data_IF_951610160592
#
_entry.id   IF_951610160592
#
_cell.length_a   1.000
_cell.length_b   1.000
_cell.length_c   1.000
_cell.angle_alpha   90.00
_cell.angle_beta   90.00
_cell.angle_gamma   90.00
#
_symmetry.space_group_name_H-M   'P 1'
#
loop_
_entity.id
_entity.type
_entity.pdbx_description
1 polymer ?
#
# COMPACT_ATOMS: atom_id res chain seq x y z
N UNK A 1 20.46 19.63 14.12
CA UNK A 1 21.36 20.81 13.62
C UNK A 1 22.48 19.49 12.98
N UNK A 2 22.49 19.91 11.37
CA UNK A 2 23.48 18.89 10.89
C UNK A 2 24.72 19.68 10.93
N UNK A 3 25.69 18.62 11.10
CA UNK A 3 27.34 18.51 10.75
C UNK A 3 27.63 19.01 8.76
N UNK A 4 28.19 19.81 8.66
CA UNK A 4 29.07 19.43 7.25
C UNK A 4 30.26 20.08 7.30
N UNK A 5 31.45 19.18 6.43
CA UNK A 5 32.52 18.62 6.19
C UNK A 5 32.39 18.76 4.39
N UNK A 6 33.73 19.86 4.53
CA UNK A 6 34.02 20.12 3.16
C UNK A 6 35.57 20.50 2.94
N UNK A 7 36.04 19.50 2.53
CA UNK A 7 37.57 19.80 1.43
C UNK A 7 37.79 19.72 0.26
N UNK A 8 38.35 20.90 -0.60
CA UNK A 8 38.67 20.71 -2.34
C UNK A 8 39.74 19.50 -2.29
N UNK A 9 40.11 18.82 -1.23
CA UNK A 9 41.19 17.48 -1.62
C UNK A 9 40.07 16.35 -1.50
N UNK A 10 40.88 15.34 -1.04
CA UNK A 10 40.07 14.06 -0.14
C UNK A 10 39.57 14.41 1.32
N UNK A 11 39.05 13.49 2.15
CA UNK A 11 38.23 13.67 3.16
C UNK A 11 38.81 12.20 3.47
N UNK A 12 39.43 11.96 5.15
CA UNK A 12 39.56 10.71 5.46
C UNK A 12 39.24 10.37 6.93
N UNK A 13 38.23 9.70 7.01
CA UNK A 13 37.96 9.58 8.65
C UNK A 13 38.32 8.25 8.94
N UNK A 14 39.09 7.80 10.54
CA UNK A 14 39.24 6.91 10.96
C UNK A 14 38.85 6.66 12.06
N UNK A 15 38.00 5.61 12.43
CA UNK A 15 37.67 5.72 13.66
C UNK A 15 37.84 4.17 14.74
N UNK A 16 38.25 4.05 15.83
CA UNK A 16 39.39 3.30 16.73
C UNK A 16 38.33 2.32 17.03
N UNK A 17 36.77 2.32 16.88
CA UNK A 17 35.58 2.03 17.33
C UNK A 17 34.81 2.11 16.05
N UNK A 18 33.57 3.14 16.15
CA UNK A 18 33.03 2.99 15.53
C UNK A 18 32.52 4.35 14.41
N UNK A 19 32.03 4.72 13.36
CA UNK A 19 32.26 5.82 12.50
C UNK A 19 30.40 6.07 12.13
N UNK A 20 29.84 6.81 13.18
CA UNK A 20 28.72 7.31 12.94
C UNK A 20 28.86 8.73 11.92
N UNK A 21 27.70 8.32 10.94
CA UNK A 21 27.65 10.03 10.11
C UNK A 21 25.92 10.05 10.11
N UNK A 22 25.19 10.98 11.16
CA UNK A 22 23.98 10.47 10.95
C UNK A 22 23.45 12.51 10.42
N UNK A 23 22.53 12.70 9.70
CA UNK A 23 21.92 13.66 9.70
C UNK A 23 22.99 14.62 9.37
N UNK A 24 24.29 14.46 8.26
CA UNK A 24 25.47 15.18 8.56
C UNK A 24 25.64 15.05 6.81
N UNK A 25 26.82 15.94 6.36
CA UNK A 25 27.36 16.06 5.04
C UNK A 25 28.75 16.12 4.73
N UNK A 26 29.11 15.37 3.79
CA UNK A 26 30.67 15.33 3.67
C UNK A 26 30.92 15.83 2.10
N UNK A 27 31.73 16.61 1.87
CA UNK A 27 31.89 16.85 0.31
C UNK A 27 33.20 17.05 0.57
N UNK A 28 33.92 16.12 -0.59
CA UNK A 28 35.03 15.77 -0.52
C UNK A 28 35.48 16.58 -2.39
N UNK A 29 36.66 17.30 -2.65
CA UNK A 29 37.10 17.29 -4.66
C UNK A 29 37.41 16.02 -4.83
N UNK A 30 38.17 15.25 -4.27
CA UNK A 30 38.91 14.15 -4.81
C UNK A 30 37.73 12.66 -3.72
N UNK A 31 38.70 11.92 -2.99
CA UNK A 31 38.23 11.28 -2.63
C UNK A 31 37.81 11.13 -1.35
N UNK A 32 36.71 10.09 -1.04
CA UNK A 32 36.67 10.29 0.23
C UNK A 32 36.36 8.62 1.43
N UNK A 33 37.40 8.78 2.27
CA UNK A 33 37.66 7.28 3.03
C UNK A 33 37.33 7.38 4.01
N UNK A 34 36.33 6.21 4.41
CA UNK A 34 35.60 6.07 5.85
C UNK A 34 36.01 4.92 6.50
N UNK A 35 36.73 4.71 7.42
CA UNK A 35 37.63 3.80 8.15
C UNK A 35 36.87 3.27 9.67
N UNK A 36 36.45 2.21 10.24
CA UNK A 36 35.85 1.85 11.48
C UNK A 36 36.15 0.61 11.70
N UNK A 37 36.94 0.50 12.89
CA UNK A 37 37.35 -0.70 13.97
C UNK A 37 36.30 -1.68 13.70
N UNK A 38 35.09 -1.38 14.11
CA UNK A 38 33.59 -2.06 14.10
C UNK A 38 33.06 -1.73 13.23
N UNK A 39 31.77 -0.50 13.51
CA UNK A 39 30.93 -0.25 12.58
C UNK A 39 30.95 0.99 11.99
N UNK A 40 30.77 0.55 10.71
CA UNK A 40 30.50 2.34 9.65
C UNK A 40 28.56 2.67 9.41
N UNK A 41 28.29 3.62 10.41
CA UNK A 41 26.65 3.81 10.12
C UNK A 41 26.33 5.07 9.71
N UNK A 42 25.93 5.09 8.06
CA UNK A 42 25.79 6.31 7.39
C UNK A 42 24.11 6.25 7.55
N UNK A 43 23.55 7.20 8.62
CA UNK A 43 21.62 7.26 8.57
C UNK A 43 21.66 8.63 8.72
N UNK A 44 19.87 8.30 8.08
CA UNK A 44 19.05 9.58 8.13
C UNK A 44 18.77 10.00 10.15
N UNK A 45 18.53 11.21 10.15
CA UNK A 45 17.53 11.33 11.65
C UNK A 45 16.33 11.93 11.11
N UNK A 46 15.12 11.93 12.18
CA UNK A 46 13.95 12.36 11.84
C UNK A 46 14.04 14.00 11.97
N UNK A 47 13.17 14.58 11.33
CA UNK A 47 12.79 15.92 11.20
C UNK A 47 11.09 15.84 11.82
N UNK A 48 10.81 16.09 13.47
CA UNK A 48 9.00 16.03 13.77
C UNK A 48 8.91 16.97 13.57
N UNK A 49 7.67 17.66 13.49
CA UNK A 49 6.99 18.63 14.24
C UNK A 49 4.86 17.93 14.19
N UNK A 50 4.83 19.15 14.92
CA UNK A 50 3.24 18.33 15.39
C UNK A 50 2.53 20.00 15.80
N UNK A 51 1.39 20.16 15.03
CA UNK A 51 0.50 21.07 15.52
C UNK A 51 -1.19 20.64 16.46
N UNK A 52 -1.38 21.10 17.57
CA UNK A 52 -2.68 21.27 17.54
C UNK A 52 -3.68 22.83 17.62
N UNK A 53 -4.57 22.41 17.27
CA UNK A 53 -5.43 23.16 16.85
C UNK A 53 -7.02 22.95 17.78
N UNK A 54 -7.86 24.05 18.53
CA UNK A 54 -8.83 23.83 19.24
C UNK A 54 -9.64 25.21 19.37
N UNK A 55 -11.14 25.05 18.58
CA UNK A 55 -11.91 26.52 18.69
C UNK A 55 -13.31 25.82 18.78
N UNK A 56 -13.69 26.61 20.05
CA UNK A 56 -15.45 26.72 20.53
C UNK A 56 -15.76 27.68 20.18
N UNK A 57 -16.80 28.01 19.99
CA UNK A 57 -18.00 28.94 19.31
C UNK A 57 -19.29 28.93 20.16
N UNK A 58 -19.94 30.14 20.50
CA UNK A 58 -21.37 29.91 21.20
C UNK A 58 -22.06 30.43 20.36
N UNK A 59 -22.91 31.08 20.00
CA UNK A 59 -24.33 31.12 19.31
C UNK A 59 -25.47 31.76 20.42
N UNK A 60 -26.39 32.46 19.87
CA UNK A 60 -28.00 32.41 20.33
C UNK A 60 -28.70 30.96 20.35
N UNK A 61 -29.46 30.95 21.28
CA UNK A 61 -30.65 30.10 21.32
C UNK A 61 -29.50 28.52 21.29
N UNK A 62 -28.63 28.68 22.14
CA UNK A 62 -27.99 27.07 22.56
C UNK A 62 -27.00 26.24 21.30
N UNK A 63 -27.18 27.46 20.28
CA UNK A 63 -26.28 26.92 19.57
C UNK A 63 -24.32 27.10 19.53
N UNK A 64 -23.92 25.88 19.21
CA UNK A 64 -22.79 26.05 19.33
C UNK A 64 -21.81 24.93 18.32
N UNK A 65 -20.49 25.49 18.05
CA UNK A 65 -19.75 24.10 17.34
C UNK A 65 -18.26 24.19 17.56
N UNK A 66 -17.58 23.32 17.36
CA UNK A 66 -16.14 22.75 18.04
C UNK A 66 -15.36 22.57 16.42
N UNK A 67 -14.51 22.85 16.58
CA UNK A 67 -12.91 22.55 15.77
C UNK A 67 -11.91 22.33 16.18
N UNK A 68 -11.66 20.89 16.21
CA UNK A 68 -10.51 20.60 16.52
C UNK A 68 -9.51 19.57 15.01
N UNK A 69 -8.45 20.07 15.27
CA UNK A 69 -7.15 19.92 14.04
C UNK A 69 -6.05 19.48 15.23
N UNK A 70 -5.45 17.86 14.56
CA UNK A 70 -4.46 17.74 14.95
C UNK A 70 -3.29 17.25 13.85
N UNK A 71 -2.26 17.84 13.50
CA UNK A 71 -0.88 16.84 13.15
C UNK A 71 0.08 16.53 13.49
N UNK A 72 0.87 15.83 12.63
CA UNK A 72 2.34 15.14 12.99
C UNK A 72 2.72 14.98 11.59
N UNK A 73 3.94 15.27 11.78
CA UNK A 73 4.81 15.05 10.51
C UNK A 73 6.54 14.47 10.86
N UNK A 74 6.79 13.34 10.85
CA UNK A 74 8.20 13.11 10.70
C UNK A 74 8.83 12.68 9.76
N UNK A 75 9.89 13.48 9.03
CA UNK A 75 10.48 13.74 7.82
C UNK A 75 11.90 12.62 7.89
N UNK A 76 13.01 12.13 7.13
CA UNK A 76 14.14 11.88 7.15
C UNK A 76 15.24 13.10 6.30
N UNK A 77 15.26 13.00 7.47
CA UNK A 77 17.38 14.13 6.90
C UNK A 77 18.19 13.23 6.98
N UNK A 78 18.14 13.05 5.44
CA UNK A 78 19.45 12.01 5.00
C UNK A 78 20.83 12.47 5.39
N UNK A 79 21.54 11.40 5.51
CA UNK A 79 23.06 11.59 5.65
C UNK A 79 23.73 11.72 4.09
N UNK A 80 24.66 12.77 3.96
CA UNK A 80 24.81 12.79 2.52
C UNK A 80 26.47 13.14 2.18
N UNK A 81 26.95 11.99 0.93
CA UNK A 81 28.37 11.74 1.29
C UNK A 81 28.58 11.79 -0.30
N UNK A 82 29.62 13.06 -0.55
CA UNK A 82 29.88 13.01 -1.93
C UNK A 82 31.56 12.93 -2.48
N UNK A 83 31.87 12.31 -3.14
CA UNK A 83 33.34 12.28 -3.12
C UNK A 83 33.43 12.88 -4.91
N UNK A 84 34.33 13.68 -5.57
CA UNK A 84 34.42 14.01 -6.73
C UNK A 84 35.23 13.03 -7.51
N UNK A 85 35.47 11.71 -6.83
CA UNK A 85 36.36 10.48 -7.75
C UNK A 85 35.57 9.64 -6.83
N UNK A 86 36.51 8.85 -5.73
CA UNK A 86 35.93 7.35 -5.35
C UNK A 86 35.69 7.38 -3.71
N UNK A 87 34.65 7.49 -3.79
CA UNK A 87 34.09 7.47 -2.07
C UNK A 87 34.46 5.46 -1.78
N UNK A 88 35.37 5.00 -0.66
CA UNK A 88 35.42 3.87 -0.05
C UNK A 88 35.19 3.83 1.45
N UNK A 89 34.32 2.62 1.57
CA UNK A 89 33.89 2.36 2.86
C UNK A 89 34.39 1.33 3.69
N UNK A 90 34.98 1.07 4.64
CA UNK A 90 36.32 -0.06 5.35
C UNK A 90 36.56 -0.91 4.14
N UNK A 91 36.86 -0.43 3.03
CA UNK A 91 37.75 -1.20 2.48
C UNK A 91 38.55 -0.16 1.25
N UNK A 92 39.55 -0.28 0.80
CA UNK A 92 40.91 0.04 -0.19
C UNK A 92 40.66 -1.02 -1.78
N UNK A 93 41.62 0.23 -2.55
CA UNK A 93 41.10 0.08 -4.06
C UNK A 93 42.59 0.38 -4.10
N UNK A 94 43.24 -0.68 -4.58
CA UNK A 94 45.07 -0.89 -5.33
C UNK A 94 44.72 -0.23 -6.58
N UNK A 95 45.94 -0.01 -7.16
CA UNK A 95 45.99 0.53 -8.53
C UNK A 95 45.99 0.02 -9.42
N UNK A 96 45.57 -1.67 -9.04
CA UNK A 96 45.27 -2.73 -10.17
C UNK A 96 43.83 -3.09 -10.15
N UNK A 97 42.97 -2.47 -9.53
CA UNK A 97 41.56 -2.35 -9.31
C UNK A 97 40.76 -3.35 -8.19
N UNK A 98 42.37 -3.86 -7.36
CA UNK A 98 41.82 -4.90 -6.68
C UNK A 98 40.94 -4.36 -4.81
N UNK A 99 40.46 -4.82 -5.06
CA UNK A 99 39.88 -4.55 -3.72
C UNK A 99 39.93 -4.93 -2.57
N UNK A 100 40.55 -4.37 -1.33
CA UNK A 100 40.02 -5.44 -0.24
C UNK A 100 39.60 -4.51 1.18
N UNK A 101 38.54 -5.88 2.25
CA UNK A 101 38.18 -5.05 3.03
C UNK A 101 39.22 -4.50 4.13
N UNK A 102 39.48 -3.28 4.52
CA UNK A 102 40.31 -3.18 5.49
C UNK A 102 39.99 -3.27 7.20
N UNK A 103 38.77 -3.34 6.99
CA UNK A 103 37.92 -3.90 8.75
C UNK A 103 36.59 -3.42 9.08
N UNK A 104 36.12 -4.14 10.49
CA UNK A 104 34.96 -3.60 10.27
C UNK A 104 34.27 -4.33 10.05
N UNK A 105 33.10 -4.72 11.35
CA UNK A 105 32.47 -5.64 10.94
C UNK A 105 31.03 -5.25 10.82
N UNK A 106 30.57 -4.35 10.63
CA UNK A 106 28.91 -4.32 9.75
C UNK A 106 29.43 -2.41 9.47
N UNK A 107 28.78 -2.45 8.00
CA UNK A 107 28.40 -1.07 6.83
C UNK A 107 27.17 -1.16 7.02
N UNK A 108 26.17 -0.13 7.77
CA UNK A 108 24.75 0.04 7.21
C UNK A 108 24.67 1.73 6.71
N UNK A 109 23.73 2.12 5.99
CA UNK A 109 23.26 2.57 4.78
C UNK A 109 22.09 3.25 5.24
N UNK A 110 21.16 4.12 5.80
CA UNK A 110 19.81 4.11 6.16
C UNK A 110 19.42 5.07 5.65
N UNK A 111 18.29 5.52 4.92
CA UNK A 111 17.79 6.55 4.13
C UNK A 111 18.81 7.84 3.98
N UNK A 112 19.79 7.23 3.32
CA UNK A 112 20.71 8.14 2.94
C UNK A 112 21.50 8.05 1.64
N UNK A 113 22.57 9.09 1.36
CA UNK A 113 22.79 9.36 -0.01
C UNK A 113 24.09 9.46 -0.24
N UNK A 114 24.60 8.48 -0.84
CA UNK A 114 26.09 8.35 -1.25
C UNK A 114 26.65 8.09 -2.69
N UNK A 115 27.28 9.36 -2.81
CA UNK A 115 28.02 9.73 -4.33
C UNK A 115 29.25 9.49 -4.44
N UNK A 116 29.64 9.13 -5.80
CA UNK A 116 30.89 8.81 -6.23
C UNK A 116 31.28 9.01 -7.24
N UNK A 117 32.25 10.32 -8.13
CA UNK A 117 32.58 10.38 -9.50
C UNK A 117 32.66 9.78 -10.19
N UNK A 118 33.90 8.51 -9.62
CA UNK A 118 34.06 7.52 -10.29
C UNK A 118 33.62 6.48 -9.59
N UNK A 119 34.27 5.03 -8.53
CA UNK A 119 33.46 4.41 -7.77
C UNK A 119 33.56 4.38 -6.47
N UNK A 120 32.47 4.11 -5.93
CA UNK A 120 31.58 3.70 -4.62
C UNK A 120 31.62 2.20 -4.50
N UNK A 121 32.45 1.71 -3.11
CA UNK A 121 32.78 0.44 -2.77
C UNK A 121 32.37 0.62 -1.32
N UNK A 122 31.75 -0.23 -0.79
CA UNK A 122 31.59 -0.30 0.28
C UNK A 122 32.00 -2.41 1.15
N UNK A 123 32.78 -2.17 1.95
CA UNK A 123 32.84 -3.56 1.95
C UNK A 123 32.95 -3.80 4.25
N UNK A 124 32.51 -4.83 4.27
CA UNK A 124 32.65 -5.16 5.77
C UNK A 124 33.17 -6.68 6.33
N UNK A 125 33.71 -7.29 6.95
CA UNK A 125 33.68 -8.20 7.48
C UNK A 125 32.69 -9.62 7.69
N UNK A 126 31.61 -8.95 8.26
CA UNK A 126 30.31 -9.62 8.47
C UNK A 126 29.04 -8.84 7.31
N UNK A 127 28.33 -8.11 7.88
CA UNK A 127 27.36 -7.78 6.79
C UNK A 127 27.12 -6.36 6.21
N UNK A 128 26.83 -5.76 4.96
CA UNK A 128 26.74 -5.12 5.13
C UNK A 128 24.77 -4.50 4.57
N UNK A 129 24.49 -3.59 5.29
CA UNK A 129 23.33 -3.30 4.77
C UNK A 129 22.57 -1.92 4.53
N UNK A 130 21.90 -1.83 3.70
CA UNK A 130 21.20 -0.46 2.92
C UNK A 130 20.05 -0.48 2.77
N UNK A 131 19.09 0.51 3.55
CA UNK A 131 17.91 0.39 3.95
C UNK A 131 17.01 1.81 3.82
N UNK A 132 15.94 1.61 3.60
CA UNK A 132 15.04 2.86 3.46
C UNK A 132 14.54 3.28 5.01
N UNK A 133 15.09 4.65 4.96
CA UNK A 133 14.51 5.45 5.92
C UNK A 133 13.01 5.19 5.92
N UNK A 134 12.23 5.86 7.06
CA UNK A 134 10.58 5.96 6.94
C UNK A 134 9.89 7.43 7.06
N UNK A 135 9.41 8.10 6.67
CA UNK A 135 8.57 9.28 6.62
C UNK A 135 7.43 9.00 7.12
N UNK A 136 6.79 9.47 7.93
CA UNK A 136 5.59 9.09 8.78
C UNK A 136 4.85 10.27 8.73
N UNK A 137 3.19 10.52 8.38
CA UNK A 137 2.12 11.68 8.56
C UNK A 137 1.00 11.49 9.08
N UNK A 138 0.54 12.05 9.79
CA UNK A 138 -0.82 11.93 10.55
C UNK A 138 -1.10 13.07 10.56
N UNK A 139 -2.87 12.69 10.31
CA UNK A 139 -3.29 14.04 10.57
C UNK A 139 -4.76 13.97 11.13
N UNK A 140 -5.41 14.53 12.33
CA UNK A 140 -6.41 14.53 12.63
C UNK A 140 -7.52 15.54 12.33
N UNK A 141 -8.98 15.38 12.14
CA UNK A 141 -9.92 16.30 11.90
C UNK A 141 -11.40 16.24 13.00
N UNK A 142 -11.73 16.68 13.48
CA UNK A 142 -12.99 16.67 14.33
C UNK A 142 -14.19 18.30 14.15
N UNK A 143 -14.85 17.95 13.99
CA UNK A 143 -15.93 19.05 14.20
C UNK A 143 -17.49 18.70 14.63
N UNK A 144 -17.75 19.50 15.47
CA UNK A 144 -18.91 19.34 16.04
C UNK A 144 -20.01 20.40 15.63
N UNK A 145 -21.06 20.45 15.62
CA UNK A 145 -22.12 21.44 15.76
C UNK A 145 -23.49 21.30 16.34
N UNK A 146 -23.94 21.93 17.11
CA UNK A 146 -25.09 21.88 18.13
C UNK A 146 -26.41 23.15 17.33
N UNK A 147 -27.33 22.65 16.81
CA UNK A 147 -28.27 23.72 15.97
C UNK A 147 -29.64 24.50 17.27
N UNK A 148 -30.25 25.25 16.81
CA UNK A 148 -30.77 25.76 17.99
C UNK A 148 -31.91 25.03 18.79
N UNK A 149 -31.90 25.28 20.27
CA UNK A 149 -32.27 24.26 21.06
C UNK A 149 -31.70 22.93 21.45
N UNK A 150 -30.76 22.71 20.48
CA UNK A 150 -30.43 21.19 20.32
C UNK A 150 -31.14 20.34 19.24
N UNK A 151 -31.87 20.73 18.99
CA UNK A 151 -33.12 20.31 17.53
C UNK A 151 -32.00 19.61 17.07
N UNK A 152 -31.45 20.08 16.27
CA UNK A 152 -29.82 19.17 15.15
C UNK A 152 -28.63 19.26 16.01
N UNK A 153 -28.17 17.75 15.67
CA UNK A 153 -26.60 17.98 16.07
C UNK A 153 -25.71 17.07 14.74
N UNK A 154 -24.40 17.70 14.39
CA UNK A 154 -23.81 16.97 13.48
C UNK A 154 -22.31 16.66 13.82
N UNK A 155 -21.44 16.03 13.56
CA UNK A 155 -20.18 16.16 13.54
C UNK A 155 -19.83 15.45 12.73
N UNK A 156 -18.03 15.52 11.98
CA UNK A 156 -17.11 14.59 11.43
C UNK A 156 -16.42 14.56 11.89
N UNK A 157 -15.31 13.41 11.90
CA UNK A 157 -14.25 12.92 12.53
C UNK A 157 -13.71 12.63 10.93
N UNK A 158 -12.03 12.65 11.35
CA UNK A 158 -11.81 12.01 10.08
C UNK A 158 -9.45 11.84 10.55
N UNK A 159 -9.42 10.64 10.62
CA UNK A 159 -8.25 10.48 10.51
C UNK A 159 -7.16 9.87 9.65
N UNK A 160 -6.07 10.43 9.25
CA UNK A 160 -5.52 9.74 8.16
C UNK A 160 -3.93 9.76 8.58
N UNK A 161 -3.12 8.56 8.37
CA UNK A 161 -2.03 8.25 8.74
C UNK A 161 -1.32 8.03 7.46
N UNK A 162 0.01 8.11 7.25
CA UNK A 162 0.46 7.46 6.15
C UNK A 162 2.13 6.91 6.46
N UNK A 163 2.60 6.23 6.26
CA UNK A 163 4.43 6.18 6.18
C UNK A 163 4.90 5.34 5.24
N UNK A 164 5.89 6.25 4.50
CA UNK A 164 6.77 5.80 3.37
C UNK A 164 8.15 5.83 3.05
N UNK A 165 8.31 5.18 2.31
CA UNK A 165 9.53 4.49 2.25
C UNK A 165 10.55 5.63 1.96
N UNK A 166 11.90 6.01 2.47
CA UNK A 166 12.58 7.08 1.82
C UNK A 166 14.12 5.95 1.64
N UNK A 167 14.39 5.98 0.53
CA UNK A 167 15.40 5.06 -0.38
C UNK A 167 16.52 5.36 0.21
N UNK A 168 17.72 4.41 1.02
CA UNK A 168 19.04 5.10 0.49
C UNK A 168 19.41 4.80 -0.93
N UNK A 169 20.28 5.86 -1.46
CA UNK A 169 20.88 6.05 -2.82
C UNK A 169 22.12 6.12 -2.85
N UNK A 170 22.60 5.03 -3.73
CA UNK A 170 24.43 5.03 -3.63
C UNK A 170 24.37 4.57 -5.48
N UNK A 171 25.17 5.97 -5.67
CA UNK A 171 25.59 6.37 -6.87
C UNK A 171 26.83 6.33 -7.42
N UNK A 172 27.05 5.82 -8.31
CA UNK A 172 28.63 5.89 -9.06
C UNK A 172 28.15 6.47 -10.36
N UNK A 173 29.52 7.24 -10.96
CA UNK A 173 30.21 7.31 -12.25
C UNK A 173 30.59 6.18 -12.71
N UNK A 174 31.27 5.19 -12.61
CA UNK A 174 31.93 4.09 -12.46
C UNK A 174 31.03 2.68 -12.26
N UNK A 175 32.02 2.12 -11.23
CA UNK A 175 31.28 0.76 -10.75
C UNK A 175 30.79 1.57 -9.23
N UNK A 176 29.75 0.51 -8.91
CA UNK A 176 29.34 0.35 -7.03
C UNK A 176 29.88 -1.29 -6.97
N UNK A 177 30.44 -1.43 -6.33
CA UNK A 177 31.19 -2.67 -5.56
C UNK A 177 30.65 -3.01 -3.80
N UNK A 178 29.96 -3.66 -3.69
CA UNK A 178 29.92 -4.33 -2.28
C UNK A 178 30.26 -5.67 -1.96
N UNK A 179 30.70 -5.17 -1.33
CA UNK A 179 31.58 -6.45 -0.46
C UNK A 179 31.22 -7.26 0.97
N UNK A 180 30.59 -8.23 1.03
CA UNK A 180 30.11 -8.38 2.59
C UNK A 180 31.39 -10.11 2.81
N UNK A 181 31.45 -10.00 4.06
CA UNK A 181 32.26 -11.31 4.46
C UNK A 181 30.75 -12.47 5.17
N UNK A 182 29.39 -11.87 5.55
CA UNK A 182 28.65 -12.58 5.54
C UNK A 182 27.28 -12.45 4.46
N UNK A 183 26.33 -11.05 4.86
CA UNK A 183 25.06 -11.25 4.34
C UNK A 183 25.50 -9.78 3.53
N UNK A 184 24.94 -9.38 2.27
CA UNK A 184 24.73 -8.10 1.86
C UNK A 184 22.67 -7.71 1.57
N UNK A 185 22.80 -7.01 2.12
CA UNK A 185 20.80 -6.31 2.41
C UNK A 185 20.45 -5.72 1.80
N UNK A 186 19.72 -5.04 0.81
CA UNK A 186 19.25 -4.36 -0.16
C UNK A 186 17.89 -3.63 0.23
N UNK A 187 17.63 -3.13 1.05
CA UNK A 187 16.02 -3.11 1.08
C UNK A 187 15.34 -1.80 0.99
N UNK A 188 14.29 -1.73 -0.54
CA UNK A 188 13.48 -0.45 -0.72
C UNK A 188 14.51 0.69 -0.97
N UNK A 189 15.52 0.51 -1.26
CA UNK A 189 17.11 1.04 -1.59
C UNK A 189 17.71 1.12 -2.95
N UNK A 190 18.10 2.30 -3.83
CA UNK A 190 18.67 2.18 -5.05
C UNK A 190 19.71 2.25 -5.14
N UNK A 191 20.50 1.44 -5.53
CA UNK A 191 22.22 1.48 -6.51
C UNK A 191 22.27 1.60 -7.94
N UNK A 192 23.13 2.64 -8.40
CA UNK A 192 22.57 3.02 -9.51
C UNK A 192 24.71 3.51 -9.91
N UNK A 193 24.95 2.82 -10.84
CA UNK A 193 26.34 2.89 -11.54
C UNK A 193 26.30 3.08 -12.96
N UNK A 194 27.24 3.79 -13.36
CA UNK A 194 27.59 4.63 -15.27
C UNK A 194 28.36 3.33 -15.98
N UNK A 195 28.90 2.07 -14.67
CA UNK A 195 29.00 1.26 -15.63
C UNK A 195 28.98 0.32 -14.65
N UNK A 196 29.37 -0.81 -14.17
CA UNK A 196 29.01 -2.01 -13.54
C UNK A 196 28.55 -2.06 -12.08
N UNK A 197 27.37 -2.84 -11.61
CA UNK A 197 27.41 -3.16 -10.41
C UNK A 197 27.63 -4.88 -9.93
N UNK A 198 28.42 -5.06 -8.68
CA UNK A 198 28.97 -5.90 -8.27
C UNK A 198 28.64 -6.04 -6.42
N UNK A 199 27.66 -7.15 -6.42
CA UNK A 199 27.49 -7.51 -5.31
C UNK A 199 27.86 -8.77 -4.71
N UNK A 200 29.54 -9.56 -3.63
CA UNK A 200 29.92 -9.87 -3.16
C UNK A 200 29.14 -10.51 -1.64
N UNK A 201 28.74 -11.56 -1.46
CA UNK A 201 28.31 -11.92 -0.19
C UNK A 201 28.96 -13.76 0.20
N UNK A 202 29.57 -13.47 1.14
CA UNK A 202 30.27 -14.99 1.99
C UNK A 202 31.55 -15.17 2.07
N UNK A 203 32.13 -13.59 1.59
CA UNK A 203 33.55 -13.61 1.58
C UNK A 203 33.86 -13.89 2.65
N UNK A 204 33.89 -14.46 3.82
CA UNK A 204 34.12 -15.24 5.47
C UNK A 204 33.42 -15.93 5.65
N UNK A 205 32.32 -16.27 5.52
CA UNK A 205 31.04 -16.83 6.06
C UNK A 205 30.61 -17.18 4.90
N UNK A 206 30.70 -18.36 4.53
CA UNK A 206 29.68 -19.40 2.98
C UNK A 206 28.34 -19.43 3.16
N UNK A 207 27.57 -19.20 4.55
CA UNK A 207 26.62 -18.85 4.86
C UNK A 207 25.98 -17.65 4.38
N UNK A 208 26.66 -16.54 3.70
CA UNK A 208 26.31 -15.24 3.00
C UNK A 208 25.20 -15.25 1.92
N UNK A 209 24.35 -14.36 2.36
CA UNK A 209 23.49 -14.53 1.31
C UNK A 209 23.37 -13.14 0.51
N UNK A 210 22.92 -13.01 -0.55
CA UNK A 210 22.64 -11.34 -1.04
C UNK A 210 21.22 -11.15 -1.37
N UNK A 211 20.23 -10.22 -0.81
CA UNK A 211 18.80 -9.92 0.01
C UNK A 211 18.75 -8.97 -1.07
N UNK A 212 17.74 -8.60 -1.93
CA UNK A 212 16.71 -7.34 -2.42
C UNK A 212 15.50 -7.31 -2.00
N UNK A 213 14.91 -6.66 -1.64
CA UNK A 213 14.32 -6.96 -0.58
C UNK A 213 12.98 -5.62 -0.71
N UNK A 214 11.54 -5.42 -0.97
CA UNK A 214 10.71 -4.62 -0.71
C UNK A 214 10.89 -4.04 0.82
N UNK A 215 10.28 -3.27 0.84
CA UNK A 215 9.49 -2.72 2.12
C UNK A 215 7.87 -2.09 1.75
N UNK A 216 7.28 -1.83 2.47
CA UNK A 216 5.61 -1.19 2.14
C UNK A 216 5.54 0.27 2.80
N UNK A 217 5.01 0.80 1.48
CA UNK A 217 4.20 2.09 1.77
C UNK A 217 3.04 1.77 2.28
N UNK A 218 2.30 2.06 3.82
CA UNK A 218 1.27 2.40 4.35
C UNK A 218 0.71 3.62 4.46
N UNK A 219 -0.78 3.50 3.57
CA UNK A 219 -1.57 4.60 4.01
C UNK A 219 -3.02 3.73 4.36
N UNK A 220 -3.31 4.57 5.59
CA UNK A 220 -4.89 4.71 6.42
C UNK A 220 -5.51 5.34 6.70
N UNK A 221 -7.15 5.30 6.52
CA UNK A 221 -7.84 6.38 6.27
C UNK A 221 -9.01 5.83 7.53
N UNK A 222 -9.73 6.61 8.39
CA UNK A 222 -10.63 6.13 9.52
C UNK A 222 -11.42 7.54 9.37
N UNK A 223 -12.94 7.39 8.94
CA UNK A 223 -13.55 8.78 9.01
C UNK A 223 -14.92 8.15 9.42
N UNK A 224 -15.31 9.59 9.94
CA UNK A 224 -17.02 8.92 10.86
C UNK A 224 -17.97 10.54 11.10
N UNK A 225 -18.84 10.40 9.99
CA UNK A 225 -19.91 11.36 10.39
C UNK A 225 -21.37 11.07 10.83
N UNK A 226 -22.00 12.05 11.59
CA UNK A 226 -23.07 11.98 12.15
C UNK A 226 -23.86 12.83 11.77
N UNK A 227 -24.97 12.53 11.56
CA UNK A 227 -26.06 13.72 11.80
C UNK A 227 -27.88 13.52 12.32
N UNK A 228 -28.36 14.19 13.12
CA UNK A 228 -29.64 13.88 13.78
C UNK A 228 -29.89 15.18 14.03
N UNK A 229 -31.11 15.03 13.41
CA UNK A 229 -32.40 16.28 13.26
C UNK A 229 -33.51 15.90 14.18
N UNK A 230 -34.29 16.60 14.86
CA UNK A 230 -35.59 16.61 15.26
C UNK A 230 -36.32 17.92 14.87
N UNK A 231 -37.69 17.68 14.38
CA UNK A 231 -38.02 18.18 13.54
C UNK A 231 -39.08 17.81 12.25
N UNK A 232 -39.73 18.24 11.76
CA UNK A 232 -40.79 18.24 10.42
C UNK A 232 -39.65 18.09 9.29
N UNK A 233 -39.36 17.08 8.83
CA UNK A 233 -38.38 16.95 7.68
C UNK A 233 -39.60 16.05 6.31
N UNK A 234 -39.88 16.08 4.84
CA UNK A 234 -39.95 15.32 3.73
C UNK A 234 -38.99 14.93 3.10
N UNK A 235 -38.56 13.78 2.99
CA UNK A 235 -37.82 13.09 1.70
C UNK A 235 -38.67 11.73 1.30
N UNK A 236 -38.32 11.50 0.05
CA UNK A 236 -38.71 10.11 -0.77
C UNK A 236 -40.25 9.45 0.13
N UNK A 237 -40.89 10.35 -0.18
CA UNK A 237 -42.32 9.45 0.47
C UNK A 237 -42.52 9.54 1.93
N UNK A 238 -41.37 10.13 3.26
CA UNK A 238 -41.23 9.72 4.32
C UNK A 238 -41.39 11.09 5.06
N UNK A 239 -42.48 11.74 5.82
CA UNK A 239 -42.68 12.30 6.74
C UNK A 239 -42.31 11.98 8.27
N UNK A 240 -40.83 12.50 7.96
CA UNK A 240 -40.02 12.19 9.48
C UNK A 240 -39.99 13.84 10.54
N UNK A 241 -40.79 13.03 11.60
CA UNK A 241 -40.57 14.24 12.99
C UNK A 241 -39.09 14.03 13.64
N UNK A 242 -38.07 12.90 13.60
CA UNK A 242 -36.72 12.68 13.64
C UNK A 242 -36.36 11.56 12.60
N UNK A 243 -35.06 12.75 12.74
CA UNK A 243 -33.72 11.96 11.69
C UNK A 243 -32.52 11.67 12.65
N UNK A 244 -32.04 10.14 12.15
CA UNK A 244 -30.80 9.90 12.21
C UNK A 244 -29.82 9.10 11.31
N UNK A 245 -28.87 10.10 10.98
CA UNK A 245 -27.74 9.68 9.84
C UNK A 245 -26.29 9.19 10.59
N UNK A 246 -25.88 8.05 10.61
CA UNK A 246 -24.48 7.36 11.08
C UNK A 246 -23.62 6.66 9.78
N UNK A 247 -22.50 7.41 9.17
CA UNK A 247 -22.02 7.20 8.37
C UNK A 247 -20.36 7.46 8.42
N UNK A 248 -19.78 6.13 7.75
CA UNK A 248 -18.08 6.13 8.05
C UNK A 248 -17.57 5.40 6.94
N UNK A 249 -16.22 5.55 7.03
CA UNK A 249 -15.73 4.38 6.47
C UNK A 249 -14.27 4.30 6.83
N UNK A 250 -13.12 3.01 6.32
CA UNK A 250 -12.46 3.02 6.81
C UNK A 250 -11.43 2.12 5.70
N UNK A 251 -9.81 2.92 5.12
CA UNK A 251 -9.15 2.89 4.22
C UNK A 251 -8.11 2.19 4.65
N UNK A 252 -7.30 1.08 4.51
CA UNK A 252 -5.82 1.12 4.26
C UNK A 252 -5.48 0.07 2.79
N UNK A 253 -4.22 0.36 2.92
CA UNK A 253 -3.37 0.15 1.67
C UNK A 253 -1.89 0.06 1.59
N UNK A 254 -1.79 -0.93 1.30
CA UNK A 254 0.16 -1.15 1.89
C UNK A 254 0.39 -1.48 0.39
N UNK A 255 1.41 -0.74 -0.27
CA UNK A 255 1.67 -0.58 -1.45
C UNK A 255 3.64 -1.17 -1.56
N UNK A 256 3.93 -2.22 -1.92
CA UNK A 256 5.36 -2.58 -1.55
C UNK A 256 5.74 -2.03 -2.75
N UNK A 257 7.34 -1.53 -2.03
CA UNK A 257 8.12 -0.44 -2.22
C UNK A 257 9.66 -1.30 -2.50
N UNK A 258 9.91 -1.74 -3.61
CA UNK A 258 11.12 -3.03 -4.22
C UNK A 258 12.30 -2.20 -4.17
N UNK A 259 13.55 -2.71 -3.76
CA UNK A 259 14.54 -2.35 -4.51
C UNK A 259 15.00 -2.61 -5.77
N UNK A 260 16.40 -1.10 -6.14
CA UNK A 260 16.21 -0.88 -7.42
C UNK A 260 18.10 -1.45 -7.47
N UNK A 261 18.53 -1.91 -8.57
CA UNK A 261 19.74 -1.96 -9.28
C UNK A 261 20.00 -1.58 -10.64
N UNK A 262 20.58 -0.46 -10.93
CA UNK A 262 20.68 -0.52 -12.34
C UNK A 262 22.31 0.09 -12.57
N UNK A 263 22.66 -0.96 -13.77
CA UNK A 263 23.95 -0.34 -14.18
C UNK A 263 23.70 -0.26 -15.56
N UNK A 264 24.85 0.61 -16.22
CA UNK A 264 25.06 1.02 -18.03
C UNK A 264 25.01 -0.48 -18.68
N UNK A 265 26.45 -0.68 -17.95
CA UNK A 265 27.12 -2.17 -18.26
C UNK A 265 26.26 -3.31 -17.41
N UNK A 266 27.15 -4.11 -16.72
CA UNK A 266 26.60 -5.52 -16.20
C UNK A 266 26.62 -5.42 -14.62
N UNK A 267 25.24 -6.09 -14.48
CA UNK A 267 25.21 -6.47 -12.88
C UNK A 267 25.54 -7.89 -12.50
N UNK A 268 26.30 -8.22 -11.75
CA UNK A 268 27.17 -9.42 -11.05
C UNK A 268 26.30 -9.34 -9.57
N UNK A 269 25.93 -10.68 -9.11
CA UNK A 269 25.25 -11.20 -7.45
C UNK A 269 26.26 -12.24 -7.48
N UNK A 270 26.97 -12.67 -6.57
CA UNK A 270 27.82 -13.81 -5.80
C UNK A 270 27.65 -14.09 -5.06
N UNK A 271 26.99 -15.20 -4.29
CA UNK A 271 26.83 -15.54 -2.74
C UNK A 271 27.64 -16.87 -3.00
N UNK A 272 27.75 -16.97 -1.42
CA UNK A 272 27.98 -18.53 -1.10
C UNK A 272 26.74 -19.42 -0.80
N UNK A 273 25.49 -18.78 -0.11
CA UNK A 273 24.59 -19.53 -0.15
C UNK A 273 23.26 -18.79 -1.15
N UNK A 274 22.02 -18.13 -0.92
CA UNK A 274 21.40 -17.67 -1.77
C UNK A 274 21.33 -16.34 -2.01
N UNK A 275 20.54 -16.50 -2.97
CA UNK A 275 20.19 -14.67 -3.52
C UNK A 275 18.72 -14.90 -3.61
N UNK A 276 18.04 -13.57 -2.68
CA UNK A 276 17.03 -13.37 -2.78
C UNK A 276 16.17 -12.11 -3.41
N UNK A 277 15.78 -12.25 -4.47
CA UNK A 277 14.92 -10.89 -4.95
C UNK A 277 13.84 -10.77 -4.78
N UNK A 278 13.00 -9.83 -4.04
CA UNK A 278 11.01 -10.22 -3.64
C UNK A 278 10.90 -8.15 -4.20
N UNK A 279 10.03 -8.33 -4.73
CA UNK A 279 9.30 -7.11 -5.28
C UNK A 279 10.47 -6.35 -5.07
N UNK A 280 11.43 -6.64 -6.17
CA UNK A 280 12.96 -5.67 -6.15
C UNK A 280 12.83 -6.17 -7.49
N UNK A 281 13.81 -4.83 -8.67
CA UNK A 281 14.17 -4.82 -9.74
C UNK A 281 15.78 -4.74 -9.77
N UNK A 282 16.26 -5.25 -10.58
CA UNK A 282 17.61 -5.73 -11.37
C UNK A 282 17.89 -5.29 -12.77
N UNK A 283 18.73 -4.46 -13.46
CA UNK A 283 18.75 -3.68 -14.93
C UNK A 283 20.07 -3.51 -15.19
N UNK A 284 20.21 -4.36 -16.03
CA UNK A 284 21.41 -3.91 -17.07
C UNK A 284 21.65 -3.26 -18.34
N UNK A 285 22.50 -2.41 -18.73
CA UNK A 285 21.95 -1.99 -20.01
C UNK A 285 23.24 -3.38 -20.85
N UNK A 286 24.11 -4.24 -19.92
CA UNK A 286 24.38 -5.39 -21.01
C UNK A 286 23.93 -6.22 -20.03
N UNK A 287 25.23 -7.52 -19.48
CA UNK A 287 24.60 -8.26 -18.97
C UNK A 287 24.30 -8.21 -17.38
N UNK A 288 23.07 -9.56 -17.26
CA UNK A 288 22.76 -9.52 -15.36
C UNK A 288 23.41 -10.87 -15.03
N UNK A 289 23.71 -11.63 -14.10
CA UNK A 289 24.55 -12.46 -13.73
C UNK A 289 24.47 -12.99 -11.86
N UNK A 290 23.36 -13.83 -12.08
CA UNK A 290 23.40 -14.06 -10.75
C UNK A 290 23.72 -15.63 -10.49
N UNK A 291 24.48 -15.43 -9.04
CA UNK A 291 25.57 -16.52 -8.92
C UNK A 291 24.94 -17.45 -7.56
N UNK A 292 24.44 -18.32 -7.08
CA UNK A 292 24.11 -18.48 -5.98
C UNK A 292 24.81 -20.00 -5.40
N UNK A 293 25.72 -20.65 -4.51
CA UNK A 293 26.00 -21.50 -3.77
C UNK A 293 25.09 -22.40 -3.26
N UNK A 294 23.36 -21.95 -2.97
CA UNK A 294 22.65 -22.64 -2.94
C UNK A 294 21.22 -22.33 -3.99
N UNK A 295 20.40 -21.50 -3.78
CA UNK A 295 19.36 -21.03 -4.30
C UNK A 295 19.46 -19.40 -4.86
N UNK A 296 18.75 -19.44 -5.96
CA UNK A 296 18.15 -18.42 -5.79
C UNK A 296 16.28 -18.04 -6.48
N UNK A 297 16.06 -17.24 -5.70
CA UNK A 297 14.78 -16.88 -5.26
C UNK A 297 14.96 -15.71 -5.85
N UNK A 298 13.27 -15.40 -7.13
CA UNK A 298 12.73 -14.35 -7.58
C UNK A 298 11.14 -14.25 -7.57
N UNK A 299 10.83 -13.44 -6.76
CA UNK A 299 9.32 -13.80 -5.99
C UNK A 299 8.60 -12.10 -5.97
N UNK A 300 7.30 -12.65 -6.51
CA UNK A 300 6.47 -11.72 -6.47
C UNK A 300 6.74 -10.67 -4.46
N UNK A 301 6.50 -10.09 -4.54
CA UNK A 301 6.13 -9.22 -3.17
C UNK A 301 4.49 -9.15 -3.37
N UNK A 302 3.44 -8.51 -2.35
CA UNK A 302 2.47 -8.18 -2.64
C UNK A 302 2.38 -6.69 -1.90
N UNK A 303 1.06 -6.29 -2.60
CA UNK A 303 0.27 -5.51 -2.50
C UNK A 303 -1.00 -5.76 -1.74
N UNK A 304 -1.90 -4.70 -0.69
CA UNK A 304 -3.06 -4.96 -0.30
C UNK A 304 -3.72 -3.70 -0.07
N UNK A 305 -5.19 -3.76 -0.58
CA UNK A 305 -5.74 -3.01 -0.46
C UNK A 305 -7.22 -3.45 0.44
N UNK A 306 -7.75 -2.62 1.26
CA UNK A 306 -8.97 -2.98 2.27
C UNK A 306 -9.76 -1.68 2.62
N UNK A 307 -10.72 -1.55 2.05
CA UNK A 307 -12.03 -0.78 2.24
C UNK A 307 -13.37 -1.31 2.50
N UNK A 308 -13.64 -0.41 3.92
CA UNK A 308 -15.10 -0.86 4.55
C UNK A 308 -15.63 0.62 4.50
N UNK A 309 -16.99 0.70 4.17
CA UNK A 309 -17.73 1.90 4.49
C UNK A 309 -18.65 1.47 4.89
N UNK A 310 -19.59 2.21 6.17
CA UNK A 310 -21.08 2.11 6.62
C UNK A 310 -21.93 2.97 6.72
N UNK A 311 -23.10 2.32 6.62
CA UNK A 311 -24.15 3.74 7.00
C UNK A 311 -25.12 3.40 7.68
N UNK A 312 -25.83 3.72 8.39
CA UNK A 312 -26.89 3.83 9.27
C UNK A 312 -28.28 5.07 9.39
N UNK A 313 -29.04 4.88 8.88
CA UNK A 313 -30.14 5.34 8.61
C UNK A 313 -31.40 4.94 10.09
N UNK A 314 -31.76 5.96 10.54
CA UNK A 314 -33.01 5.73 11.39
C UNK A 314 -33.78 6.70 11.16
N UNK A 315 -35.31 7.33 10.65
CA UNK A 315 -36.16 7.89 10.79
C UNK A 315 -37.33 7.27 10.98
N UNK A 316 -38.01 8.44 12.17
CA UNK A 316 -39.42 8.12 12.95
C UNK A 316 -40.06 9.25 12.53
N UNK A 317 -41.72 8.24 11.81
CA UNK A 317 -42.48 9.40 11.52
C UNK A 317 -43.41 8.31 10.48
N UNK A 318 -43.94 9.22 9.49
CA UNK A 318 -44.87 8.62 8.62
C UNK A 318 -44.44 8.34 6.69
N UNK A 319 -44.49 7.40 6.35
CA UNK A 319 -43.91 6.92 4.85
C UNK A 319 -45.16 6.40 4.27
N UNK A 320 -45.37 6.71 2.86
CA UNK A 320 -45.76 6.31 1.92
C UNK A 320 -45.14 5.81 0.88
N UNK A 321 -44.63 4.88 0.67
CA UNK A 321 -44.26 3.90 -0.61
C UNK A 321 -45.04 3.14 -1.32
N UNK A 322 -44.72 3.61 -3.07
CA UNK A 322 -46.02 3.15 -3.95
C UNK A 322 -44.94 1.95 -5.25
N UNK A 323 -45.20 0.90 -4.90
CA UNK A 323 -44.64 -0.01 -6.04
C UNK A 323 -45.59 -0.32 -7.27
N UNK A 324 -45.31 -1.46 -8.32
CA UNK A 324 -46.14 -1.20 -9.80
C UNK A 324 -47.79 -2.08 -9.11
N UNK A 325 -47.68 -2.66 -7.51
CA UNK A 325 -48.27 -3.64 -7.23
C UNK A 325 -49.09 -3.19 -5.95
N UNK A 326 -49.09 -1.80 -5.77
CA UNK A 326 -49.63 -1.43 -4.29
C UNK A 326 -49.06 -0.37 -3.49
N UNK A 327 -49.59 0.27 -2.79
CA UNK A 327 -49.64 2.03 -2.39
C UNK A 327 -49.45 1.33 -0.46
N UNK A 328 -48.09 1.38 -0.22
CA UNK A 328 -48.06 1.09 1.51
C UNK A 328 -47.59 2.34 2.15
N UNK A 329 -48.96 2.86 3.57
CA UNK A 329 -48.59 3.78 4.50
C UNK A 329 -47.85 3.04 5.56
N UNK A 330 -47.13 3.37 6.41
CA UNK A 330 -46.50 3.27 7.26
C UNK A 330 -46.23 4.26 8.50
N UNK A 331 -46.29 3.93 9.60
CA UNK A 331 -46.42 4.61 10.95
C UNK A 331 -45.35 4.44 11.99
N UNK A 332 -44.11 5.00 11.67
CA UNK A 332 -43.34 4.42 12.74
C UNK A 332 -42.00 4.29 12.99
N UNK A 333 -41.10 3.63 13.27
CA UNK A 333 -39.48 4.04 12.69
C UNK A 333 -38.92 2.56 11.83
N UNK A 334 -38.04 3.26 10.90
CA UNK A 334 -37.42 3.23 9.74
C UNK A 334 -35.95 3.17 10.29
N UNK A 335 -35.57 1.55 10.10
CA UNK A 335 -33.79 1.87 10.07
C UNK A 335 -33.23 0.87 8.81
N UNK A 336 -32.37 1.53 8.47
CA UNK A 336 -31.30 1.19 7.11
C UNK A 336 -29.72 1.06 7.70
N UNK A 337 -29.43 -0.40 7.22
CA UNK A 337 -28.07 -0.35 7.84
C UNK A 337 -27.42 -0.98 6.62
N UNK A 338 -26.14 -0.14 6.05
CA UNK A 338 -25.37 -0.74 4.99
C UNK A 338 -24.02 -1.20 5.48
N UNK A 339 -23.65 -1.91 4.76
CA UNK A 339 -21.73 -2.08 5.59
C UNK A 339 -21.20 -3.05 4.22
N UNK A 340 -19.92 -2.25 2.88
CA UNK A 340 -19.86 -2.36 1.94
C UNK A 340 -18.09 -2.96 2.43
N UNK A 341 -17.59 -3.90 2.10
CA UNK A 341 -15.96 -4.45 2.15
C UNK A 341 -15.62 -4.78 1.23
N UNK A 342 -14.48 -4.25 1.30
CA UNK A 342 -13.37 -4.86 -0.31
C UNK A 342 -12.18 -5.28 0.39
N UNK A 343 -11.46 -6.50 0.05
CA UNK A 343 -10.40 -6.48 0.44
C UNK A 343 -9.71 -7.05 -1.18
N UNK A 344 -8.16 -6.69 -1.28
CA UNK A 344 -7.88 -7.16 -2.28
C UNK A 344 -5.89 -7.42 -2.08
N UNK A 345 -5.55 -8.36 -2.68
CA UNK A 345 -4.20 -8.96 -2.90
C UNK A 345 -3.49 -8.77 -4.28
N UNK A 346 -2.77 -7.87 -4.36
CA UNK A 346 -2.03 -7.99 -5.58
C UNK A 346 -0.79 -8.51 -5.88
N UNK A 347 0.08 -9.05 -6.56
CA UNK A 347 1.28 -9.37 -6.51
C UNK A 347 2.47 -8.12 -7.13
N UNK A 348 3.22 -7.90 -6.55
CA UNK A 348 4.32 -6.77 -6.84
C UNK A 348 5.52 -7.58 -7.35
N UNK A 349 5.55 -7.77 -8.74
CA UNK A 349 6.36 -8.15 -8.79
C UNK A 349 7.59 -7.93 -9.07
N UNK A 350 8.60 -9.13 -8.91
CA UNK A 350 10.28 -8.55 -9.30
C UNK A 350 10.51 -8.68 -10.89
N UNK A 351 11.30 -7.54 -11.03
CA UNK A 351 12.29 -7.48 -12.68
C UNK A 351 13.11 -7.96 -12.47
N UNK A 352 13.55 -8.95 -13.64
CA UNK A 352 14.84 -8.76 -13.92
C UNK A 352 15.27 -9.17 -15.75
N UNK A 353 16.28 -7.59 -16.07
CA UNK A 353 16.04 -7.01 -17.13
C UNK A 353 17.77 -6.76 -17.71
N UNK A 354 18.32 -7.55 -18.72
CA UNK A 354 19.52 -7.82 -19.17
C UNK A 354 19.39 -7.04 -20.51
N UNK A 355 20.22 -5.89 -20.81
CA UNK A 355 19.93 -5.27 -22.52
C UNK A 355 21.08 -6.70 -23.16
N UNK A 356 21.96 -7.84 -23.03
CA UNK A 356 22.52 -8.62 -23.81
C UNK A 356 22.10 -9.86 -23.19
N UNK A 357 22.52 -10.65 -22.08
CA UNK A 357 22.44 -11.83 -21.82
C UNK A 357 22.06 -12.05 -20.44
N UNK A 358 21.09 -12.71 -19.93
CA UNK A 358 21.00 -13.30 -18.60
C UNK A 358 21.21 -13.87 -18.04
N UNK A 359 21.94 -14.30 -17.08
CA UNK A 359 22.66 -15.90 -16.43
C UNK A 359 21.73 -16.25 -14.81
N UNK A 360 21.14 -17.02 -14.64
CA UNK A 360 21.20 -17.51 -13.79
C UNK A 360 21.58 -18.86 -13.02
N UNK A 361 22.42 -19.04 -11.89
CA UNK A 361 23.28 -20.24 -11.52
C UNK A 361 22.89 -20.53 -10.17
N UNK A 362 22.55 -21.84 -9.93
CA UNK A 362 21.81 -22.07 -8.58
C UNK A 362 22.34 -23.53 -8.49
N UNK A 363 23.42 -23.41 -7.04
CA UNK A 363 24.18 -25.20 -7.32
C UNK A 363 22.63 -25.91 -6.70
N UNK A 364 21.73 -25.43 -6.15
CA UNK A 364 20.49 -26.34 -5.60
C UNK A 364 19.20 -26.10 -6.62
N UNK A 365 18.36 -24.81 -6.38
CA UNK A 365 17.13 -24.94 -6.79
C UNK A 365 17.00 -23.23 -7.05
N UNK A 366 16.75 -23.36 -8.46
CA UNK A 366 15.95 -21.91 -9.05
C UNK A 366 14.32 -21.58 -8.81
N UNK A 367 13.96 -20.25 -8.06
CA UNK A 367 12.57 -20.22 -7.88
C UNK A 367 11.89 -18.97 -8.28
N UNK A 368 11.65 -18.93 -9.68
CA UNK A 368 10.76 -17.99 -10.38
C UNK A 368 9.30 -17.73 -9.56
N UNK A 369 8.82 -16.73 -8.91
CA UNK A 369 7.01 -17.06 -8.65
C UNK A 369 6.64 -15.57 -8.94
N UNK A 370 5.76 -15.19 -9.87
CA UNK A 370 5.09 -13.87 -10.11
C UNK A 370 5.39 -13.01 -10.45
N UNK A 371 7.23 -13.32 -11.06
CA UNK A 371 8.16 -12.40 -11.30
C UNK A 371 8.59 -12.47 -13.00
N UNK A 372 9.34 -11.41 -13.45
CA UNK A 372 10.00 -11.29 -14.54
C UNK A 372 11.63 -11.30 -14.81
N UNK A 373 11.75 -12.41 -15.62
CA UNK A 373 12.62 -12.34 -16.45
C UNK A 373 13.01 -12.04 -18.40
N UNK A 374 13.67 -11.26 -18.20
CA UNK A 374 14.07 -10.46 -19.61
C UNK A 374 15.25 -10.05 -20.02
N UNK A 375 15.66 -10.54 -21.44
CA UNK A 375 17.17 -10.50 -22.04
C UNK A 375 16.91 -10.18 -23.35
N UNK A 376 17.99 -9.27 -24.36
CA UNK A 376 17.63 -8.96 -25.42
C UNK A 376 18.45 -10.39 -26.44
N UNK A 377 18.92 -10.92 -25.59
CA UNK A 377 19.83 -12.35 -26.40
C UNK A 377 19.03 -13.60 -25.94
N UNK A 378 20.30 -13.95 -24.78
CA UNK A 378 19.67 -15.12 -24.21
C UNK A 378 19.45 -15.64 -22.29
N UNK A 379 18.60 -15.92 -21.79
CA UNK A 379 18.16 -16.27 -20.99
C UNK A 379 18.37 -17.71 -20.30
N UNK A 380 19.65 -18.02 -19.66
CA UNK A 380 20.22 -19.38 -18.54
C UNK A 380 20.27 -19.24 -17.88
N UNK A 381 19.46 -20.55 -17.55
CA UNK A 381 19.10 -20.90 -15.83
C UNK A 381 19.57 -22.38 -15.83
N UNK A 382 20.52 -22.06 -14.97
CA UNK A 382 21.14 -23.61 -14.41
C UNK A 382 21.12 -23.74 -12.94
N UNK A 383 20.43 -24.90 -12.88
CA UNK A 383 19.90 -25.41 -11.15
C UNK A 383 20.71 -27.21 -11.20
N UNK A 384 20.86 -26.79 -10.31
CA UNK A 384 21.73 -28.16 -9.50
C UNK A 384 20.24 -29.69 -9.14
N UNK A 385 19.32 -29.04 -8.80
CA UNK A 385 18.60 -29.54 -8.55
C UNK A 385 16.94 -29.40 -9.38
N UNK A 386 16.40 -28.44 -9.11
CA UNK A 386 15.08 -27.98 -9.73
C UNK A 386 15.00 -26.33 -10.35
N UNK A 387 14.19 -26.38 -11.41
CA UNK A 387 13.82 -24.32 -11.49
C UNK A 387 12.50 -25.26 -11.43
N UNK A 388 11.88 -23.95 -10.82
CA UNK A 388 10.43 -23.57 -10.56
C UNK A 388 9.63 -21.99 -11.17
N UNK A 389 8.71 -22.28 -12.05
CA UNK A 389 8.49 -21.11 -12.82
C UNK A 389 6.90 -20.85 -12.40
N UNK A 390 6.36 -20.50 -11.69
CA UNK A 390 5.03 -20.15 -11.03
C UNK A 390 4.15 -18.64 -11.63
N UNK A 391 3.16 -18.65 -11.43
CA UNK A 391 2.78 -17.06 -11.15
C UNK A 391 2.13 -16.69 -9.93
N UNK A 392 2.14 -16.01 -9.31
CA UNK A 392 1.27 -15.49 -8.01
C UNK A 392 0.11 -15.29 -8.10
N UNK A 393 -0.55 -15.90 -6.99
CA UNK A 393 -2.17 -15.89 -6.87
C UNK A 393 -2.41 -14.16 -6.32
N UNK A 394 -3.21 -13.63 -7.27
CA UNK A 394 -4.02 -12.52 -6.72
C UNK A 394 -5.45 -12.91 -6.09
N UNK A 395 -6.28 -11.77 -5.34
CA UNK A 395 -7.24 -12.25 -4.60
C UNK A 395 -8.16 -10.94 -4.47
N UNK A 396 -9.60 -11.02 -4.55
CA UNK A 396 -10.24 -9.78 -4.45
C UNK A 396 -11.96 -10.61 -3.62
N UNK A 397 -11.76 -9.79 -2.72
CA UNK A 397 -13.17 -9.98 -1.95
C UNK A 397 -14.24 -8.64 -2.12
N UNK A 398 -15.49 -8.96 -2.17
CA UNK A 398 -16.15 -7.88 -1.86
C UNK A 398 -17.19 -8.79 -0.84
N UNK A 399 -17.45 -7.49 -0.53
CA UNK A 399 -19.14 -8.47 0.70
C UNK A 399 -20.07 -6.98 1.30
N UNK A 400 -20.56 -7.25 0.51
CA UNK A 400 -22.25 -6.22 0.89
C UNK A 400 -23.54 -6.66 1.62
N UNK A 401 -23.77 -6.42 2.95
CA UNK A 401 -24.42 -6.08 4.14
C UNK A 401 -25.74 -5.20 3.97
N UNK A 402 -26.84 -5.85 3.59
CA UNK A 402 -27.83 -4.63 3.86
C UNK A 402 -28.80 -5.16 5.05
N UNK A 403 -29.03 -4.43 6.09
CA UNK A 403 -29.94 -4.65 7.26
C UNK A 403 -31.45 -3.85 7.21
N UNK A 404 -32.29 -4.13 7.07
CA UNK A 404 -33.80 -3.00 6.90
C UNK A 404 -34.34 -3.17 7.96
N UNK A 405 -34.52 -2.88 9.04
CA UNK A 405 -35.28 -3.34 9.89
C UNK A 405 -36.77 -2.11 10.45
N UNK A 406 -37.83 -2.40 10.46
CA UNK A 406 -39.13 -1.07 10.90
C UNK A 406 -40.23 -1.90 11.82
N UNK A 407 -40.47 -1.20 12.70
CA UNK A 407 -41.14 -1.14 13.68
C UNK A 407 -42.19 0.16 13.79
N UNK A 408 -43.35 -0.53 13.47
CA UNK A 408 -44.70 0.42 13.08
C UNK A 408 -46.09 -0.23 13.07
N UNK A 409 -46.79 0.61 12.85
CA UNK A 409 -48.18 0.62 11.93
C UNK A 409 -48.26 -0.08 10.33
N UNK A 410 -47.96 -0.93 9.53
CA UNK A 410 -48.55 -0.74 8.35
C UNK A 410 -49.69 -1.03 7.74
N UNK A 411 -50.14 -0.29 6.70
CA UNK A 411 -51.52 -0.76 5.75
C UNK A 411 -51.28 -0.69 4.42
N UNK A 412 -51.11 -1.68 3.67
CA UNK A 412 -50.93 -1.80 2.14
C UNK A 412 -52.42 -1.80 1.39
N UNK A 413 -52.32 -1.17 0.62
CA UNK A 413 -53.57 -1.48 -0.65
C UNK A 413 -52.75 -1.87 -1.74
N UNK A 414 -53.03 -3.63 -1.97
CA UNK A 414 -52.46 -3.83 -2.98
C UNK A 414 -53.05 -4.23 -4.67
N UNK A 415 -52.56 -4.24 -5.25
CA UNK A 415 -53.27 -3.88 -6.56
C UNK A 415 -52.42 -4.78 -7.16
N UNK A 416 -52.65 -5.33 -8.37
CA UNK A 416 -52.26 -6.79 -9.51
C UNK A 416 -51.25 -6.18 -10.65
N UNK A 417 -51.42 -4.38 -10.65
CA UNK A 417 -51.04 -4.01 -12.28
C UNK A 417 -49.74 -3.98 -12.90
N UNK A 418 -48.70 -4.29 -12.28
CA UNK A 418 -47.50 -4.62 -12.33
C UNK A 418 -47.32 -5.82 -12.75
N UNK A 419 -47.45 -6.50 -12.03
CA UNK A 419 -47.98 -8.21 -13.04
C UNK A 419 -48.29 -8.50 -13.66
N UNK A 420 -49.48 -8.13 -13.78
CA UNK A 420 -50.31 -7.78 -15.00
C UNK A 420 -49.92 -7.35 -16.39
N UNK A 421 -49.17 -6.23 -16.26
CA UNK A 421 -48.41 -5.80 -17.18
C UNK A 421 -47.34 -6.57 -18.13
N UNK A 422 -46.39 -7.37 -16.97
CA UNK A 422 -45.42 -8.01 -17.20
C UNK A 422 -45.85 -9.27 -17.86
N UNK A 423 -47.03 -10.23 -17.13
CA UNK A 423 -48.18 -11.04 -17.69
C UNK A 423 -48.00 -10.70 -19.17
N UNK A 424 -48.46 -9.46 -19.51
CA UNK A 424 -49.36 -8.93 -20.73
C UNK A 424 -48.22 -8.93 -21.82
N UNK A 425 -46.99 -8.37 -21.46
CA UNK A 425 -45.63 -8.14 -22.40
C UNK A 425 -45.14 -9.07 -23.02
N UNK A 426 -44.87 -10.14 -22.11
CA UNK A 426 -44.80 -11.99 -22.02
C UNK A 426 -45.93 -12.80 -22.81
N UNK A 427 -47.23 -12.42 -22.79
CA UNK A 427 -47.81 -13.23 -23.36
C UNK A 427 -47.42 -13.16 -25.09
N UNK A 428 -47.42 -14.63 -25.71
CA UNK A 428 -47.26 -14.29 -27.26
C UNK A 428 -45.34 -14.53 -28.08
N UNK A 429 -44.80 -14.58 -26.94
CA UNK A 429 -43.34 -14.87 -27.24
C UNK A 429 -43.35 -16.15 -26.86
N UNK A 430 -43.32 -17.41 -27.17
CA UNK A 430 -43.03 -18.68 -27.23
C UNK A 430 -43.42 -19.47 -28.60
N UNK A 431 -42.27 -19.86 -29.00
CA UNK A 431 -41.95 -20.69 -30.44
C UNK A 431 -43.05 -21.42 -30.59
N UNK A 432 -43.89 -22.24 -29.48
CA UNK A 432 -44.22 -23.78 -29.36
C UNK A 432 -45.58 -23.22 -29.32
N UNK A 433 -46.68 -24.28 -29.59
CA UNK A 433 -48.12 -23.91 -29.27
C UNK A 433 -48.51 -24.26 -28.36
N UNK A 434 -47.64 -24.71 -27.29
CA UNK A 434 -48.50 -25.02 -26.09
C UNK A 434 -47.54 -24.14 -24.99
N UNK A 435 -46.35 -23.91 -25.37
CA UNK A 435 -45.84 -22.27 -24.63
C UNK A 435 -47.37 -21.00 -24.49
N UNK A 436 -48.01 -21.09 -25.78
CA UNK A 436 -48.97 -19.93 -26.08
C UNK A 436 -50.08 -20.33 -25.38
N UNK A 437 -50.44 -21.79 -25.38
CA UNK A 437 -51.74 -22.28 -24.58
C UNK A 437 -51.27 -22.26 -23.28
N UNK A 438 -50.25 -22.37 -22.24
CA UNK A 438 -49.70 -21.94 -21.18
C UNK A 438 -49.68 -20.47 -20.58
N UNK A 439 -48.95 -20.08 -21.36
CA UNK A 439 -49.20 -18.25 -21.43
C UNK A 439 -50.67 -17.77 -21.35
N UNK A 440 -51.31 -18.19 -22.23
CA UNK A 440 -52.99 -17.63 -22.21
C UNK A 440 -53.97 -17.60 -20.77
N UNK A 441 -53.41 -19.19 -20.20
CA UNK A 441 -54.19 -19.47 -18.75
C UNK A 441 -53.53 -19.03 -18.02
N UNK A 442 -52.10 -17.92 -17.97
CA UNK A 442 -51.36 -17.30 -16.54
C UNK A 442 -51.95 -15.32 -17.07
N UNK A 443 -52.19 -15.42 -18.50
CA UNK A 443 -52.97 -14.59 -18.54
C UNK A 443 -54.30 -14.39 -18.21
N UNK A 444 -55.48 -15.21 -18.36
CA UNK A 444 -56.82 -15.90 -17.21
C UNK A 444 -56.50 -15.00 -16.07
N UNK A 445 -55.43 -15.81 -15.72
CA UNK A 445 -55.06 -15.77 -13.85
C UNK A 445 -55.31 -14.42 -13.36
N UNK A 446 -54.02 -14.03 -14.49
CA UNK A 446 -53.25 -12.33 -14.02
C UNK A 446 -54.79 -11.65 -14.86
N UNK A 447 -55.50 -11.76 -14.61
CA UNK A 447 -56.90 -11.29 -15.30
C UNK A 447 -57.46 -11.14 -14.21
N UNK A 448 -58.00 -12.45 -13.27
CA UNK A 448 -58.90 -12.45 -12.13
C UNK A 448 -58.10 -11.87 -11.38
N UNK A 449 -57.12 -11.94 -11.13
CA UNK A 449 -56.26 -11.03 -10.16
C UNK A 449 -56.61 -9.94 -9.90
N UNK A 450 -56.43 -9.04 -11.17
CA UNK A 450 -56.96 -7.58 -11.55
C UNK A 450 -58.28 -6.81 -11.26
N UNK A 451 -59.43 -8.01 -12.04
CA UNK A 451 -60.61 -7.90 -11.22
C UNK A 451 -61.14 -8.03 -10.04
N UNK A 452 -60.13 -8.78 -9.14
CA UNK A 452 -60.48 -8.56 -7.84
C UNK A 452 -60.15 -7.31 -6.82
N UNK A 453 -59.94 -6.63 -7.16
CA UNK A 453 -60.09 -5.32 -6.92
C UNK A 453 -58.82 -5.03 -5.82
N UNK A 454 -58.51 -3.68 -5.02
CA UNK A 454 -57.78 -3.53 -4.62
C UNK A 454 -58.15 -4.24 -2.91
N UNK A 455 -56.86 -5.23 -2.31
CA UNK A 455 -56.93 -5.61 -1.43
C UNK A 455 -56.22 -5.02 -0.03
N UNK A 456 -56.84 -4.48 0.75
CA UNK A 456 -56.27 -4.06 1.94
C UNK A 456 -55.59 -4.66 3.16
N UNK A 457 -54.53 -4.73 3.58
CA UNK A 457 -53.95 -5.36 4.73
C UNK A 457 -53.41 -4.92 5.85
N UNK A 458 -53.52 -5.04 7.32
CA UNK A 458 -53.28 -4.22 8.23
C UNK A 458 -51.87 -4.78 9.33
N UNK A 459 -51.09 -4.53 9.21
CA UNK A 459 -49.88 -4.93 10.25
C UNK A 459 -48.86 -4.40 11.01
N UNK A 460 -49.13 -5.23 12.65
CA UNK A 460 -48.68 -3.87 13.06
C UNK A 460 -47.25 -5.05 13.52
N UNK A 461 -46.11 -4.87 14.18
CA UNK A 461 -45.25 -5.46 14.35
C UNK A 461 -43.52 -4.89 13.59
N UNK A 462 -42.82 -5.89 14.49
CA UNK A 462 -41.22 -5.79 14.10
C UNK A 462 -40.88 -6.30 12.58
N UNK A 463 -40.25 -5.88 11.66
CA UNK A 463 -39.85 -6.86 10.40
C UNK A 463 -38.39 -6.38 10.27
N UNK A 464 -37.49 -7.33 10.45
CA UNK A 464 -36.05 -7.71 9.82
C UNK A 464 -36.19 -8.19 8.60
N UNK A 465 -34.85 -7.78 7.91
CA UNK A 465 -34.66 -8.03 6.57
C UNK A 465 -33.07 -8.33 6.63
#
# INVERSE_FOLDING_TARGET
MSADLKAGGSVALQAGQNLDIIASRINAGSNVALDAAQDVTIASAQDESSYFYAKKSKGSFGRSSSKQQEGYDSTNVASVINAGQDLTINTSKAADGSVSINGGHDVSVIGSRLSAGNDLILGATNDVAILSGVDEQGAYSKTSKSGSFGLSKSGKSELTTSSTQVASELNAGNDVVVASGKDVTLRASNISAGNDVDLRAGLVDKTGDINLLSANDEASSHSDEYKKKTGLSASGGFLSISSAREAGGQAQNSTSVGSQINAVGNVSLQTERDINVVGSSVNAGGNVSLNAGQDVNILAAQNTNSNQDWEKNRQSGIGVSSNANGVTFFAGVDRAKENSRLEQQTAAASQIRAGEDLTVNAKRDINQVGSDLQALNDINLTAGRNIKIDAARESQAVEQQRENSRNGLSASIDHNYGSTKDALSGAGKGDDATSKGSSTLKAVDSTSQFLSGPTGDGKFGNSKQ
#
